data_IF_565815832305
#
_entry.id   IF_565815832305
#
_cell.length_a   1.000
_cell.length_b   1.000
_cell.length_c   1.000
_cell.angle_alpha   90.00
_cell.angle_beta   90.00
_cell.angle_gamma   90.00
#
_symmetry.space_group_name_H-M   'P 1'
#
loop_
_entity.id
_entity.type
_entity.pdbx_description
1 polymer ?
#
# COMPACT_ATOMS: atom_id res chain seq x y z
N UNK A 1 -3.42 18.79 4.22
CA UNK A 1 -2.12 18.05 4.56
C UNK A 1 -1.33 18.47 5.17
N UNK A 2 -0.72 17.87 5.88
CA UNK A 2 0.15 18.03 7.77
C UNK A 2 1.54 18.06 7.36
N UNK A 3 1.99 18.07 6.60
CA UNK A 3 3.89 18.19 6.87
C UNK A 3 4.13 19.34 7.50
N UNK A 4 3.41 20.42 7.12
CA UNK A 4 3.78 21.94 8.04
C UNK A 4 3.46 21.76 9.53
N UNK A 5 2.37 20.89 9.64
CA UNK A 5 1.87 21.15 11.26
C UNK A 5 2.55 20.62 12.34
N UNK A 6 3.11 21.60 13.34
CA UNK A 6 3.19 20.72 14.44
C UNK A 6 2.71 19.96 14.87
N UNK A 7 3.15 18.63 16.01
CA UNK A 7 2.76 17.68 15.99
C UNK A 7 2.10 17.74 17.19
N UNK A 8 2.00 18.66 17.98
CA UNK A 8 0.90 18.67 18.80
C UNK A 8 -0.54 19.47 18.09
N UNK A 9 0.03 20.11 16.98
CA UNK A 9 -1.67 20.33 16.15
C UNK A 9 -1.76 19.80 15.53
N UNK A 10 -1.03 18.49 14.74
CA UNK A 10 -1.88 17.26 14.35
C UNK A 10 -2.80 16.39 14.56
N UNK A 11 -3.30 16.38 16.08
CA UNK A 11 -4.58 16.37 17.06
C UNK A 11 -5.71 16.50 16.69
N UNK A 12 -5.49 18.37 16.49
CA UNK A 12 -6.21 18.99 15.97
C UNK A 12 -7.37 18.11 14.89
N UNK A 13 -6.98 17.38 13.78
CA UNK A 13 -7.08 16.43 12.82
C UNK A 13 -8.35 15.16 13.50
N UNK A 14 -9.26 15.48 13.38
CA UNK A 14 -10.15 13.82 14.33
C UNK A 14 -9.45 12.55 13.40
N UNK A 15 -9.11 12.95 12.04
CA UNK A 15 -8.62 11.61 11.38
C UNK A 15 -7.05 11.10 11.70
N UNK A 16 -6.39 12.17 12.17
CA UNK A 16 -5.03 11.59 12.39
C UNK A 16 -4.62 11.10 13.95
N UNK A 17 -5.99 11.79 14.99
CA UNK A 17 -6.18 11.58 16.59
C UNK A 17 -6.93 10.39 16.53
N UNK A 18 -7.56 9.73 15.84
CA UNK A 18 -8.55 8.61 15.38
C UNK A 18 -7.30 7.92 15.25
N UNK A 19 -6.57 8.15 13.95
CA UNK A 19 -5.34 7.56 13.91
C UNK A 19 -3.99 6.76 15.16
N UNK A 20 -3.54 7.57 15.39
CA UNK A 20 -2.83 7.86 16.72
C UNK A 20 -2.98 6.86 17.56
N UNK A 21 -4.89 6.65 18.11
CA UNK A 21 -5.30 5.93 18.88
C UNK A 21 -5.19 4.73 18.27
N UNK A 22 -5.82 4.49 17.32
CA UNK A 22 -6.11 2.85 16.48
C UNK A 22 -4.41 2.25 16.04
N UNK A 23 -2.99 3.53 16.11
CA UNK A 23 -1.92 2.50 15.99
C UNK A 23 -1.75 2.40 17.86
N UNK A 24 -1.73 3.11 18.75
CA UNK A 24 -1.43 3.14 19.99
C UNK A 24 -0.43 4.13 20.46
N UNK A 25 0.24 4.86 19.59
CA UNK A 25 1.42 5.62 19.48
C UNK A 25 1.60 7.38 19.33
N UNK A 26 1.71 7.73 20.28
CA UNK A 26 1.72 9.47 19.94
C UNK A 26 2.31 10.08 19.07
N UNK A 27 1.71 11.04 18.29
CA UNK A 27 2.39 11.76 17.47
C UNK A 27 3.62 12.13 17.93
N UNK A 28 5.10 12.47 17.07
CA UNK A 28 6.28 13.25 17.53
C UNK A 28 7.14 12.30 19.10
N UNK A 29 6.73 11.29 19.54
CA UNK A 29 7.39 10.20 20.48
C UNK A 29 7.86 9.11 19.67
N UNK A 30 8.94 8.44 19.84
CA UNK A 30 9.50 7.28 19.64
C UNK A 30 9.52 6.17 20.89
N UNK A 31 8.77 6.59 21.86
CA UNK A 31 8.20 5.00 22.25
C UNK A 31 7.09 4.25 21.62
N UNK A 32 7.57 3.00 21.23
CA UNK A 32 6.84 2.28 20.33
C UNK A 32 5.97 1.44 21.40
N UNK A 33 6.12 1.34 23.03
CA UNK A 33 5.24 0.36 23.63
C UNK A 33 4.02 0.26 23.81
N UNK A 34 3.09 1.09 23.01
CA UNK A 34 1.71 1.32 23.27
C UNK A 34 1.22 0.39 21.80
N UNK A 35 1.91 0.47 21.34
CA UNK A 35 1.90 -0.51 19.58
C UNK A 35 0.52 -1.50 19.56
N UNK A 36 0.08 -1.43 18.74
CA UNK A 36 -1.03 -2.57 18.78
C UNK A 36 -1.45 -3.19 18.25
N UNK A 37 -0.14 -2.85 16.79
CA UNK A 37 -0.48 -3.70 14.99
C UNK A 37 1.41 -3.63 14.90
N UNK A 38 1.56 -4.43 14.94
CA UNK A 38 2.95 -5.04 14.59
C UNK A 38 3.07 -4.55 12.85
N UNK A 39 2.10 -4.22 12.08
CA UNK A 39 2.07 -3.83 10.90
C UNK A 39 0.80 -2.63 10.25
N UNK A 40 1.13 -1.45 9.90
CA UNK A 40 0.43 -0.67 9.75
C UNK A 40 0.24 -0.89 7.90
N UNK A 41 -0.60 -0.92 7.17
CA UNK A 41 -0.62 -0.79 5.83
C UNK A 41 -1.61 -0.37 4.76
N UNK A 42 -0.75 0.42 4.53
CA UNK A 42 -1.44 2.10 3.79
C UNK A 42 -1.73 1.21 2.14
N UNK A 43 -3.51 0.89 2.01
CA UNK A 43 -4.34 0.49 1.23
C UNK A 43 -4.51 1.36 0.45
N UNK A 44 -4.28 1.43 -1.09
CA UNK A 44 -5.04 2.26 -1.86
C UNK A 44 -5.25 2.13 -3.44
N UNK A 45 -5.89 2.65 -4.13
CA UNK A 45 -6.24 2.18 -5.18
C UNK A 45 -5.51 2.74 -6.19
N UNK A 46 -4.87 2.22 -7.43
CA UNK A 46 -4.06 1.77 -8.22
C UNK A 46 -3.60 3.12 -8.99
N UNK A 47 -5.02 4.07 -8.56
CA UNK A 47 -5.36 5.19 -9.65
C UNK A 47 -3.89 6.71 -9.09
N UNK A 48 -4.38 7.27 -9.64
CA UNK A 48 -3.66 8.58 -9.16
C UNK A 48 -3.76 9.53 -8.12
N UNK A 49 -5.78 9.32 -7.72
CA UNK A 49 -5.73 9.89 -6.25
C UNK A 49 -4.95 8.26 -5.37
N UNK A 50 -5.38 7.24 -5.25
CA UNK A 50 -4.93 6.63 -4.43
C UNK A 50 -3.49 6.57 -4.47
N UNK A 51 -2.44 7.18 -5.40
CA UNK A 51 -1.32 7.46 -4.86
C UNK A 51 -1.30 8.40 -4.35
N UNK A 52 -1.80 9.61 -4.66
CA UNK A 52 -1.89 10.77 -3.52
C UNK A 52 -2.21 10.54 -2.29
N UNK A 53 -3.55 9.52 -2.09
CA UNK A 53 -3.41 9.58 -0.83
C UNK A 53 -2.52 9.11 -0.23
N UNK A 54 -1.57 7.69 -0.75
CA UNK A 54 -0.70 6.86 -0.03
C UNK A 54 0.75 8.08 0.33
N UNK A 55 0.64 9.03 -0.63
CA UNK A 55 1.81 10.33 -0.21
C UNK A 55 1.44 10.33 0.46
N UNK A 56 0.76 11.23 1.15
CA UNK A 56 0.05 11.97 2.01
C UNK A 56 -0.03 11.50 3.39
N UNK A 57 -0.54 9.89 3.43
CA UNK A 57 -0.08 9.24 4.71
C UNK A 57 1.40 8.93 5.06
N UNK A 58 1.94 8.64 3.84
CA UNK A 58 3.35 8.26 3.93
C UNK A 58 4.05 9.37 5.10
N UNK A 59 3.97 10.57 3.98
CA UNK A 59 4.11 11.85 4.29
C UNK A 59 4.08 12.01 6.41
N UNK A 60 2.70 11.98 6.75
CA UNK A 60 2.63 11.71 8.18
C UNK A 60 3.32 10.62 8.84
N UNK A 61 3.14 9.75 8.17
CA UNK A 61 3.66 8.29 9.32
C UNK A 61 5.27 9.08 9.09
N UNK A 62 6.11 9.59 8.38
CA UNK A 62 7.62 9.96 8.42
C UNK A 62 7.78 11.25 8.91
N UNK A 63 6.94 12.20 9.31
CA UNK A 63 6.71 13.27 10.10
C UNK A 63 6.61 13.03 11.75
N UNK A 64 5.35 12.32 11.73
CA UNK A 64 4.66 12.63 13.14
C UNK A 64 5.18 10.92 13.71
N UNK A 65 5.57 9.92 12.95
CA UNK A 65 5.90 8.93 13.35
C UNK A 65 7.00 8.31 13.07
N UNK A 66 8.14 9.10 13.25
CA UNK A 66 9.62 8.23 12.71
C UNK A 66 9.58 7.28 12.92
N UNK A 67 9.36 7.18 14.41
CA UNK A 67 10.00 5.71 15.39
C UNK A 67 9.36 4.73 14.17
N UNK A 68 7.85 4.79 13.81
CA UNK A 68 7.06 3.57 13.33
C UNK A 68 7.55 2.80 11.95
N UNK A 69 8.24 4.19 10.97
CA UNK A 69 9.02 4.27 10.20
C UNK A 69 10.62 3.51 10.11
N UNK A 70 11.24 3.75 11.08
CA UNK A 70 12.56 3.46 11.12
C UNK A 70 12.30 1.69 12.06
N UNK A 71 11.34 1.74 12.26
CA UNK A 71 11.15 0.02 12.78
C UNK A 71 10.72 -0.81 11.90
N UNK A 72 10.07 -0.29 10.45
CA UNK A 72 9.60 -0.79 9.30
C UNK A 72 8.35 -1.74 9.77
N UNK A 73 7.50 -0.74 10.57
CA UNK A 73 6.09 -1.13 10.60
C UNK A 73 5.33 -0.45 9.80
N UNK A 74 5.28 0.37 8.70
CA UNK A 74 5.03 1.25 8.09
C UNK A 74 4.82 0.54 6.12
N UNK A 75 3.80 -0.31 6.21
CA UNK A 75 3.98 -1.03 4.41
C UNK A 75 2.81 0.22 3.93
N UNK A 76 2.82 0.03 1.90
CA UNK A 76 1.99 0.05 1.26
C UNK A 76 1.89 -0.84 0.54
N UNK A 77 0.50 -1.82 0.41
CA UNK A 77 0.13 -2.53 -0.37
C UNK A 77 -0.38 -2.07 -1.71
N UNK A 78 0.21 -2.09 -2.71
CA UNK A 78 0.47 -2.49 -3.99
C UNK A 78 -0.72 -3.65 -4.37
N UNK A 79 -1.67 -3.56 -4.99
CA UNK A 79 -2.41 -4.24 -5.79
C UNK A 79 -2.02 -4.48 -6.84
N UNK A 80 -2.39 -5.55 -7.86
CA UNK A 80 -2.07 -6.43 -8.85
C UNK A 80 -2.40 -5.57 -9.81
N UNK A 81 -1.76 -5.06 -10.85
CA UNK A 81 -2.49 -4.25 -12.17
C UNK A 81 -2.96 -5.05 -12.94
N UNK A 82 -2.51 -6.41 -13.27
CA UNK A 82 -3.10 -7.41 -13.98
C UNK A 82 -2.84 -8.97 -13.72
N UNK A 83 -4.24 -9.72 -14.29
CA UNK A 83 -4.52 -10.86 -14.00
C UNK A 83 -4.40 -11.34 -15.40
N UNK A 84 -4.13 -12.86 -14.91
CA UNK A 84 -3.76 -13.43 -16.44
C UNK A 84 -4.28 -14.61 -16.30
N UNK A 85 -4.85 -15.07 -16.99
CA UNK A 85 -5.65 -16.73 -16.95
C UNK A 85 -5.07 -17.09 -18.19
N UNK A 86 -4.72 -18.60 -17.84
CA UNK A 86 -4.49 -18.98 -18.87
C UNK A 86 -4.81 -20.44 -18.51
N UNK A 87 -6.48 -21.38 -19.27
CA UNK A 87 -6.46 -22.41 -19.32
C UNK A 87 -7.25 -22.35 -17.80
N UNK A 88 -6.77 -23.31 -16.62
CA UNK A 88 -7.20 -23.10 -14.79
C UNK A 88 -6.11 -22.59 -14.04
N UNK A 89 -4.91 -22.33 -14.77
CA UNK A 89 -4.25 -21.31 -14.13
C UNK A 89 -4.39 -19.58 -14.31
N UNK A 90 -4.25 -19.31 -12.95
CA UNK A 90 -4.37 -17.80 -12.76
C UNK A 90 -2.82 -17.41 -12.34
N UNK A 91 -2.91 -16.09 -12.76
CA UNK A 91 -1.62 -15.64 -12.16
C UNK A 91 -1.66 -14.01 -12.16
N UNK A 92 -1.22 -13.43 -11.11
CA UNK A 92 -0.91 -11.61 -10.93
C UNK A 92 0.36 -11.20 -11.41
N UNK A 93 0.32 -9.73 -12.11
CA UNK A 93 1.14 -9.07 -12.20
C UNK A 93 1.16 -7.82 -11.89
N UNK A 94 1.72 -7.32 -10.86
CA UNK A 94 2.18 -6.00 -10.33
C UNK A 94 2.71 -4.72 -11.30
N UNK A 95 2.93 -4.94 -12.48
CA UNK A 95 2.92 -4.13 -13.49
C UNK A 95 3.49 -4.48 -15.07
N UNK A 96 3.74 -3.79 -15.82
CA UNK A 96 3.40 -3.64 -17.43
C UNK A 96 4.46 -5.20 -17.88
N UNK A 97 5.90 -4.96 -16.77
CA UNK A 97 7.05 -5.85 -17.05
C UNK A 97 6.82 -7.27 -16.73
N UNK A 98 6.61 -7.26 -15.54
CA UNK A 98 6.15 -8.52 -14.87
C UNK A 98 4.92 -9.18 -15.35
N UNK A 99 4.10 -8.41 -16.33
CA UNK A 99 3.08 -8.91 -17.36
C UNK A 99 3.96 -9.61 -18.31
N UNK A 100 4.81 -8.86 -19.13
CA UNK A 100 5.60 -9.30 -20.57
C UNK A 100 6.17 -10.52 -19.74
N UNK A 101 6.64 -10.43 -18.86
CA UNK A 101 7.54 -11.84 -18.36
C UNK A 101 6.63 -12.78 -17.92
N UNK A 102 5.97 -12.92 -17.41
CA UNK A 102 4.99 -13.84 -17.47
C UNK A 102 4.35 -14.60 -18.40
N UNK A 103 3.95 -13.74 -19.70
CA UNK A 103 3.59 -14.26 -21.10
C UNK A 103 4.91 -15.04 -21.35
N UNK A 104 5.83 -14.32 -21.67
CA UNK A 104 7.11 -14.96 -22.13
C UNK A 104 7.55 -16.53 -21.41
N UNK A 105 7.05 -16.40 -19.84
CA UNK A 105 7.64 -17.76 -19.20
C UNK A 105 5.89 -18.52 -19.54
N UNK A 106 5.23 -17.96 -19.99
CA UNK A 106 3.53 -19.21 -20.37
C UNK A 106 4.29 -20.06 -21.59
N UNK A 107 4.83 -19.18 -22.88
CA UNK A 107 4.54 -19.11 -23.80
C UNK A 107 6.01 -20.71 -23.64
N UNK A 108 7.30 -19.99 -23.72
CA UNK A 108 8.23 -21.02 -22.76
C UNK A 108 7.45 -22.58 -22.39
N UNK A 109 7.33 -22.32 -21.47
CA UNK A 109 6.66 -23.45 -20.67
C UNK A 109 5.45 -23.96 -21.40
N UNK A 110 5.39 -23.68 -22.73
CA UNK A 110 3.98 -24.05 -23.79
C UNK A 110 2.39 -24.74 -22.90
N UNK A 111 2.37 -23.57 -21.36
CA UNK A 111 1.03 -24.07 -20.89
C UNK A 111 0.06 -23.96 -21.91
N UNK A 112 -0.95 -24.73 -22.38
CA UNK A 112 -1.74 -24.61 -22.98
C UNK A 112 -3.20 -24.39 -22.60
N UNK A 113 -3.67 -23.35 -22.86
CA UNK A 113 -4.81 -22.64 -22.66
C UNK A 113 -5.47 -21.40 -23.45
N UNK A 114 -6.71 -21.00 -23.22
CA UNK A 114 -6.90 -19.71 -23.83
C UNK A 114 -6.26 -18.39 -23.19
N UNK A 115 -5.34 -17.21 -23.42
CA UNK A 115 -4.65 -16.69 -22.39
C UNK A 115 -5.23 -15.28 -22.27
N UNK A 116 -6.27 -14.98 -21.34
CA UNK A 116 -7.18 -13.64 -21.14
C UNK A 116 -6.24 -12.70 -19.94
N UNK A 117 -6.05 -11.93 -20.98
CA UNK A 117 -5.43 -10.41 -19.49
C UNK A 117 -6.73 -9.24 -19.56
N UNK A 118 -6.65 -9.28 -17.68
CA UNK A 118 -7.41 -8.43 -17.35
C UNK A 118 -6.60 -7.45 -16.77
N UNK A 119 -7.07 -6.06 -16.66
CA UNK A 119 -6.13 -5.28 -16.22
C UNK A 119 -7.09 -4.43 -15.16
N UNK A 120 -7.32 -4.30 -13.22
CA UNK A 120 -7.93 -3.91 -12.42
C UNK A 120 -7.81 -2.71 -12.65
N UNK A 121 -8.77 -1.84 -13.04
CA UNK A 121 -8.41 -0.10 -12.35
C UNK A 121 -8.67 0.27 -10.78
N UNK A 122 -9.09 -0.61 -10.47
CA UNK A 122 -9.56 -0.19 -9.25
C UNK A 122 -9.62 -1.40 -8.09
N UNK A 123 -9.85 -1.34 -6.34
CA UNK A 123 -9.60 -2.56 -5.14
C UNK A 123 -11.40 -2.90 -5.49
N UNK A 124 -12.37 -2.02 -6.38
CA UNK A 124 -13.88 -2.51 -6.35
C UNK A 124 -14.00 -3.11 -7.52
N UNK A 125 -13.27 -3.40 -8.17
CA UNK A 125 -13.50 -4.33 -9.53
C UNK A 125 -13.10 -6.20 -9.09
#
# INVERSE_FOLDING_TARGET
HTWEVASGNVLASDEVHNLAIAIGCDPGKDNLSGLRYGKVVILADADSDGLHIATLLTALFLKHFPALVAAGHVFVAMPPLFRVDVGKQVFYALDDEEKTMLLEKIKREKIKGQVSVTRFKGLGE
#
